data_IF_124831313796
#
_entry.id   IF_124831313796
#
_cell.length_a   1.000
_cell.length_b   1.000
_cell.length_c   1.000
_cell.angle_alpha   90.00
_cell.angle_beta   90.00
_cell.angle_gamma   90.00
#
_symmetry.space_group_name_H-M   'P 1'
#
loop_
_entity.id
_entity.type
_entity.pdbx_description
1 polymer ?
#
# COMPACT_ATOMS: atom_id res chain seq x y z
N UNK A 1 13.00 17.39 25.01
CA UNK A 1 12.19 16.75 26.23
C UNK A 1 12.27 15.76 24.81
N UNK A 2 13.18 14.47 24.79
CA UNK A 2 13.13 13.21 24.69
C UNK A 2 11.89 12.65 25.20
N UNK A 3 10.88 12.28 24.40
CA UNK A 3 9.59 11.32 25.37
C UNK A 3 10.39 10.09 24.74
N UNK A 4 9.68 9.02 25.93
CA UNK A 4 10.38 7.82 26.17
C UNK A 4 9.57 6.63 25.58
N UNK A 5 8.96 7.27 24.27
CA UNK A 5 7.91 6.52 23.98
C UNK A 5 8.80 5.65 22.72
N UNK A 6 8.81 4.85 22.22
CA UNK A 6 9.14 3.41 21.31
C UNK A 6 9.00 4.02 20.06
N UNK A 7 7.72 4.41 19.56
CA UNK A 7 7.37 5.57 18.72
C UNK A 7 6.91 7.16 18.93
N UNK A 8 7.42 7.83 18.16
CA UNK A 8 7.60 9.67 18.65
C UNK A 8 6.41 9.94 18.12
N UNK A 9 5.46 10.08 18.63
CA UNK A 9 4.10 10.35 18.04
C UNK A 9 4.12 11.66 18.23
N UNK A 10 4.95 12.99 18.83
CA UNK A 10 4.76 14.39 18.93
C UNK A 10 3.43 14.35 20.33
N UNK A 11 2.43 15.58 19.75
CA UNK A 11 1.04 16.69 20.10
C UNK A 11 0.12 15.57 19.77
N UNK A 12 0.26 14.49 18.76
CA UNK A 12 -0.83 14.12 18.00
C UNK A 12 -0.95 12.53 18.32
N UNK A 13 -0.13 11.71 19.49
CA UNK A 13 -0.55 10.41 19.97
C UNK A 13 -2.18 10.07 20.05
N UNK A 14 -3.08 10.47 20.54
CA UNK A 14 -4.51 10.39 20.68
C UNK A 14 -4.77 9.79 19.43
N UNK A 15 -4.45 10.36 18.17
CA UNK A 15 -4.20 9.50 16.43
C UNK A 15 -3.56 8.53 16.31
N UNK A 16 -2.91 7.90 17.43
CA UNK A 16 -1.87 6.58 16.87
C UNK A 16 -2.87 5.62 18.01
N UNK A 17 -3.64 4.63 17.32
CA UNK A 17 -3.95 4.05 17.80
C UNK A 17 -3.63 2.97 19.06
N UNK A 18 -3.89 2.80 20.47
CA UNK A 18 -2.59 1.85 21.71
C UNK A 18 -2.50 0.71 21.12
N UNK A 19 -3.16 -0.50 20.50
CA UNK A 19 -2.79 -1.26 20.42
C UNK A 19 -1.99 -1.37 18.81
N UNK A 20 -1.88 -0.08 17.88
CA UNK A 20 -0.84 -0.38 16.44
C UNK A 20 0.50 -0.19 17.38
N UNK A 21 0.43 1.18 18.32
CA UNK A 21 1.87 1.44 18.81
C UNK A 21 2.66 -0.07 19.80
N UNK A 22 1.57 -0.83 20.04
CA UNK A 22 2.21 -1.98 21.20
C UNK A 22 3.01 -2.75 20.03
N UNK A 23 2.00 -3.17 19.13
CA UNK A 23 2.31 -4.02 17.69
C UNK A 23 3.58 -3.48 17.93
N UNK A 24 3.97 -2.80 17.24
CA UNK A 24 5.32 -1.89 16.70
C UNK A 24 6.53 -1.79 17.47
N UNK A 25 6.01 -1.97 19.15
CA UNK A 25 6.75 -1.72 20.02
C UNK A 25 7.26 -3.10 20.44
N UNK A 26 7.24 -4.02 20.03
CA UNK A 26 7.96 -5.03 20.71
C UNK A 26 9.00 -5.55 19.35
N UNK A 27 9.80 -6.12 20.00
CA UNK A 27 11.32 -6.66 19.41
C UNK A 27 10.75 -8.01 18.40
N UNK A 28 9.83 -8.57 19.17
CA UNK A 28 9.10 -10.37 18.28
C UNK A 28 8.62 -9.71 17.06
N UNK A 29 7.92 -8.22 16.62
CA UNK A 29 7.27 -8.61 16.01
C UNK A 29 7.95 -7.81 14.56
N UNK A 30 9.08 -7.27 15.10
CA UNK A 30 10.10 -6.29 14.23
C UNK A 30 10.94 -7.60 13.57
N UNK A 31 11.15 -8.63 14.53
CA UNK A 31 12.21 -9.98 14.08
C UNK A 31 11.71 -10.81 13.15
N UNK A 32 9.99 -10.70 13.16
CA UNK A 32 8.98 -10.91 12.14
C UNK A 32 8.99 -10.59 11.22
N UNK A 33 9.16 -9.15 10.82
CA UNK A 33 8.73 -8.80 10.01
C UNK A 33 10.61 -8.52 9.07
N UNK A 34 11.40 -8.67 9.59
CA UNK A 34 12.78 -8.41 9.49
C UNK A 34 13.58 -9.62 10.17
N UNK A 35 13.70 -10.90 9.44
CA UNK A 35 14.31 -11.75 10.10
C UNK A 35 15.87 -11.59 10.04
N UNK A 36 16.29 -11.82 11.81
CA UNK A 36 18.22 -11.66 11.45
C UNK A 36 18.50 -9.92 10.69
N UNK A 37 17.83 -8.73 11.28
CA UNK A 37 18.62 -7.73 11.04
C UNK A 37 18.89 -7.45 12.87
N UNK A 38 19.02 -8.38 13.50
CA UNK A 38 19.26 -8.04 14.92
C UNK A 38 18.23 -6.81 15.67
N UNK A 39 18.99 -6.64 16.75
CA UNK A 39 18.14 -5.93 17.69
C UNK A 39 17.98 -4.63 17.13
N UNK A 40 18.87 -3.65 16.71
CA UNK A 40 18.63 -2.59 16.01
C UNK A 40 17.37 -1.97 14.98
N UNK A 41 17.27 -3.49 14.30
CA UNK A 41 16.36 -3.13 13.12
C UNK A 41 14.90 -2.76 14.16
N UNK A 42 14.64 -3.43 14.91
CA UNK A 42 13.28 -2.58 16.02
C UNK A 42 13.18 -1.28 15.75
N UNK A 43 14.40 -0.54 16.38
CA UNK A 43 14.46 1.25 16.47
C UNK A 43 14.67 1.43 15.23
N UNK A 44 15.12 0.74 14.43
CA UNK A 44 15.39 1.80 13.30
C UNK A 44 13.31 1.62 12.29
N UNK A 45 12.79 0.32 12.42
CA UNK A 45 11.18 1.05 12.34
C UNK A 45 10.76 1.18 13.26
N UNK A 46 10.63 1.82 14.57
CA UNK A 46 10.50 2.89 15.21
C UNK A 46 10.33 4.09 14.64
N UNK A 47 11.79 4.49 14.05
CA UNK A 47 12.14 5.63 13.67
C UNK A 47 11.32 5.92 12.48
N UNK A 48 11.43 4.97 11.43
CA UNK A 48 10.88 5.03 10.51
C UNK A 48 9.21 5.26 10.26
N UNK A 49 8.38 4.75 11.49
CA UNK A 49 7.30 4.16 11.09
C UNK A 49 6.80 5.75 12.06
N UNK A 50 7.98 6.52 13.01
CA UNK A 50 7.37 7.74 13.40
C UNK A 50 7.53 8.74 12.05
N UNK A 51 8.91 8.81 11.66
CA UNK A 51 8.49 9.87 10.89
C UNK A 51 7.53 9.94 9.53
N UNK A 52 6.69 8.86 9.28
CA UNK A 52 5.69 8.47 8.15
C UNK A 52 4.52 9.23 9.04
N UNK A 53 4.46 8.61 10.12
CA UNK A 53 3.36 9.12 10.89
C UNK A 53 3.00 10.76 10.97
N UNK A 54 4.45 11.70 11.23
CA UNK A 54 4.59 12.37 11.26
C UNK A 54 4.36 13.53 10.18
N UNK A 55 4.39 12.96 8.97
CA UNK A 55 4.57 13.19 7.48
C UNK A 55 2.94 12.89 7.00
N UNK A 56 2.11 12.02 7.69
CA UNK A 56 0.78 12.27 7.97
C UNK A 56 -0.22 13.09 8.44
N UNK A 57 0.28 12.78 9.48
CA UNK A 57 -0.61 14.23 10.13
C UNK A 57 -0.45 15.91 9.42
N UNK A 58 1.04 15.94 9.03
CA UNK A 58 1.20 17.32 8.80
C UNK A 58 0.11 17.27 7.22
N UNK A 59 0.71 16.24 6.31
CA UNK A 59 -0.58 15.68 5.17
C UNK A 59 -2.00 15.98 5.37
N UNK A 60 -2.72 15.74 6.55
CA UNK A 60 -3.78 15.88 7.23
C UNK A 60 -4.04 17.05 7.39
N UNK A 61 -3.21 18.06 8.66
CA UNK A 61 -3.68 19.54 8.62
C UNK A 61 -3.37 20.28 7.14
N UNK A 62 -2.74 19.76 6.51
CA UNK A 62 -2.59 20.69 5.03
C UNK A 62 -3.63 20.52 4.09
N UNK A 63 -4.41 19.53 4.13
CA UNK A 63 -5.32 19.13 3.33
C UNK A 63 -7.08 18.85 4.10
N UNK A 64 -7.17 18.90 4.80
CA UNK A 64 -8.57 19.43 5.84
C UNK A 64 -8.31 20.67 6.23
N UNK A 65 -7.04 21.00 6.59
CA UNK A 65 -7.29 22.72 7.10
C UNK A 65 -7.75 22.39 8.86
N UNK A 66 -7.28 21.53 9.49
CA UNK A 66 -7.98 21.25 10.74
C UNK A 66 -6.82 21.15 11.62
N UNK A 67 -7.00 21.73 12.52
CA UNK A 67 -5.54 21.09 14.05
C UNK A 67 -5.81 19.83 14.21
N UNK A 68 -4.83 19.07 14.05
CA UNK A 68 -4.84 17.26 14.17
C UNK A 68 -4.78 17.18 15.27
N UNK A 69 -4.65 17.69 16.43
CA UNK A 69 -4.64 17.80 18.19
C UNK A 69 -6.53 18.07 18.53
N UNK A 70 -7.38 18.11 17.62
CA UNK A 70 -8.51 18.55 17.90
C UNK A 70 -9.52 17.10 17.28
N UNK A 71 -8.68 16.30 16.60
CA UNK A 71 -9.81 15.29 15.18
C UNK A 71 -9.90 14.24 16.24
N UNK A 72 -10.80 13.20 15.60
CA UNK A 72 -10.68 12.00 16.29
C UNK A 72 -11.26 11.27 15.27
N UNK A 73 -11.41 9.94 15.46
CA UNK A 73 -11.64 8.82 14.26
C UNK A 73 -13.15 9.00 13.90
N UNK A 74 -14.45 9.34 14.55
CA UNK A 74 -15.18 9.75 13.78
C UNK A 74 -15.67 10.85 12.89
N UNK A 75 -14.56 11.95 13.52
CA UNK A 75 -15.28 13.31 12.49
C UNK A 75 -14.08 12.91 11.44
N UNK A 76 -13.16 12.36 11.42
CA UNK A 76 -12.54 11.75 10.30
C UNK A 76 -12.75 11.03 9.04
N UNK A 77 -13.76 9.82 9.89
CA UNK A 77 -14.43 9.20 9.00
C UNK A 77 -15.98 9.76 8.42
N UNK A 78 -16.09 11.16 9.14
CA UNK A 78 -17.80 12.01 8.34
C UNK A 78 -17.06 12.38 7.35
N UNK A 79 -15.58 13.11 7.58
CA UNK A 79 -14.93 13.69 6.51
C UNK A 79 -14.21 13.20 5.20
N UNK A 80 -13.96 12.19 5.88
CA UNK A 80 -13.56 11.12 4.43
C UNK A 80 -14.64 10.37 3.36
N UNK A 81 -16.04 10.08 4.28
CA UNK A 81 -17.37 9.55 3.21
C UNK A 81 -17.93 11.10 2.51
N UNK A 82 -18.04 12.15 3.24
CA UNK A 82 -18.14 13.29 2.36
C UNK A 82 -17.02 13.87 0.94
N UNK A 83 -16.08 13.54 1.35
CA UNK A 83 -15.15 13.70 0.30
C UNK A 83 -15.36 12.81 -0.96
N UNK A 84 -15.53 11.38 -0.26
CA UNK A 84 -15.55 10.28 -1.24
C UNK A 84 -16.86 10.24 -1.92
N UNK A 85 -17.55 10.65 -1.41
CA UNK A 85 -19.37 11.07 -2.12
C UNK A 85 -18.71 11.99 -3.54
N UNK A 86 -18.28 13.01 -2.79
CA UNK A 86 -18.04 14.44 -3.50
C UNK A 86 -17.09 14.07 -5.08
N UNK A 87 -16.44 13.36 -4.76
CA UNK A 87 -15.34 12.73 -5.46
C UNK A 87 -15.75 11.86 -6.74
N UNK A 88 -16.48 10.70 -6.27
CA UNK A 88 -17.39 9.48 -6.75
C UNK A 88 -17.95 10.48 -7.95
N UNK A 89 -19.21 11.53 -7.44
CA UNK A 89 -20.18 12.45 -8.34
C UNK A 89 -19.01 13.04 -9.10
N UNK A 90 -18.30 13.56 -9.06
CA UNK A 90 -17.03 14.78 -9.88
C UNK A 90 -16.21 13.70 -10.95
N UNK A 91 -15.95 12.45 -10.46
CA UNK A 91 -15.12 11.88 -11.55
C UNK A 91 -16.11 10.75 -12.36
N UNK A 92 -17.44 10.95 -11.91
CA UNK A 92 -17.85 9.72 -12.88
C UNK A 92 -18.31 10.51 -14.23
N UNK A 93 -18.33 11.53 -14.63
CA UNK A 93 -18.53 11.81 -15.96
C UNK A 93 -17.22 12.37 -17.11
N UNK A 94 -15.87 11.96 -16.21
CA UNK A 94 -14.75 12.38 -16.60
C UNK A 94 -13.80 10.76 -16.32
N UNK A 95 -14.13 9.61 -16.28
CA UNK A 95 -13.46 8.24 -16.13
C UNK A 95 -12.39 8.44 -17.21
N UNK A 96 -12.33 8.22 -18.38
CA UNK A 96 -11.53 7.85 -19.26
C UNK A 96 -10.34 9.33 -19.30
N UNK A 97 -10.91 10.18 -18.83
CA UNK A 97 -9.50 11.51 -18.79
C UNK A 97 -9.04 11.21 -17.74
N UNK A 98 -9.44 10.77 -16.47
CA UNK A 98 -8.83 10.59 -15.35
C UNK A 98 -8.31 9.07 -15.94
N UNK A 99 -8.46 8.38 -15.98
CA UNK A 99 -7.61 7.25 -16.04
C UNK A 99 -5.76 7.58 -16.80
N UNK A 100 -6.73 8.01 -18.02
CA UNK A 100 -5.37 8.26 -19.12
C UNK A 100 -4.31 9.02 -18.23
N UNK A 101 -5.07 10.85 -17.48
CA UNK A 101 -4.53 11.28 -16.86
C UNK A 101 -3.08 10.84 -15.72
N UNK A 102 -3.72 9.33 -15.33
CA UNK A 102 -3.31 8.73 -14.11
C UNK A 102 -1.69 8.06 -14.68
N UNK A 103 -2.08 7.68 -15.94
CA UNK A 103 -1.02 6.83 -16.35
C UNK A 103 0.31 7.81 -16.89
N UNK A 104 -0.22 9.16 -17.23
CA UNK A 104 0.66 10.14 -17.81
C UNK A 104 1.21 10.50 -16.69
N UNK A 105 0.80 11.43 -15.57
CA UNK A 105 1.35 11.29 -14.34
C UNK A 105 2.42 10.57 -13.80
N UNK A 106 2.25 9.30 -13.90
CA UNK A 106 3.18 8.04 -13.42
C UNK A 106 3.90 7.89 -14.39
N UNK A 107 3.90 8.07 -15.81
CA UNK A 107 5.42 7.77 -17.04
C UNK A 107 5.77 9.20 -17.07
N UNK A 108 5.16 10.42 -16.57
CA UNK A 108 5.81 11.97 -16.55
C UNK A 108 7.35 11.70 -15.26
N UNK A 109 7.45 10.64 -14.57
CA UNK A 109 8.34 10.42 -13.56
C UNK A 109 9.52 10.05 -14.33
N UNK A 110 10.84 10.66 -13.41
CA UNK A 110 12.04 10.14 -14.13
C UNK A 110 12.26 9.02 -14.11
N UNK A 111 12.04 8.24 -12.77
CA UNK A 111 12.51 6.71 -12.67
C UNK A 111 11.22 5.73 -13.73
N UNK A 112 10.38 5.90 -14.41
CA UNK A 112 9.34 5.25 -15.07
C UNK A 112 9.69 5.85 -16.73
N UNK A 113 10.67 6.47 -16.68
CA UNK A 113 10.95 7.17 -18.45
C UNK A 113 10.85 5.36 -19.19
N UNK A 114 11.66 4.43 -19.10
CA UNK A 114 11.68 3.54 -19.23
C UNK A 114 10.35 2.66 -19.92
N UNK A 115 9.25 2.56 -18.76
CA UNK A 115 7.84 2.39 -18.71
C UNK A 115 7.24 3.19 -20.07
N UNK A 116 7.37 4.18 -20.44
CA UNK A 116 6.94 4.87 -21.23
C UNK A 116 7.23 5.02 -22.64
N UNK A 117 8.88 4.51 -22.24
CA UNK A 117 9.29 3.78 -24.24
C UNK A 117 8.78 2.75 -24.44
N UNK A 118 8.68 1.74 -23.87
CA UNK A 118 8.03 -0.12 -23.61
C UNK A 118 6.71 0.36 -24.01
N UNK A 119 5.68 1.41 -23.05
CA UNK A 119 4.09 1.52 -23.74
C UNK A 119 4.39 1.90 -25.55
N UNK A 120 5.26 2.86 -25.61
CA UNK A 120 5.45 3.52 -26.97
C UNK A 120 6.02 2.12 -27.97
N UNK A 121 6.47 1.22 -27.73
CA UNK A 121 6.94 -0.01 -28.78
C UNK A 121 5.75 -0.83 -27.97
N UNK A 122 4.75 -0.84 -27.91
CA UNK A 122 3.82 -1.81 -27.88
C UNK A 122 3.82 -3.19 -26.94
N UNK A 123 5.00 -2.89 -26.07
CA UNK A 123 6.02 -4.07 -24.95
C UNK A 123 5.10 -4.15 -23.92
N UNK A 124 4.58 -2.51 -23.51
CA UNK A 124 3.93 -3.22 -21.99
C UNK A 124 2.14 -2.29 -22.83
N UNK A 125 1.30 -3.05 -22.03
CA UNK A 125 -0.12 -2.15 -22.11
C UNK A 125 -0.76 -1.72 -20.77
N UNK A 126 -1.36 -1.06 -20.69
CA UNK A 126 -2.12 -0.25 -19.83
C UNK A 126 -3.71 -0.22 -19.52
N UNK A 127 -4.12 -1.44 -18.68
CA UNK A 127 -5.30 -1.46 -18.65
C UNK A 127 -6.00 -0.98 -16.69
N UNK A 128 -6.11 0.44 -17.07
CA UNK A 128 -6.65 1.32 -16.18
C UNK A 128 -7.76 1.47 -16.25
N UNK A 129 -8.69 1.37 -14.84
CA UNK A 129 -9.94 2.02 -14.99
C UNK A 129 -10.15 3.04 -13.37
N UNK A 130 -11.40 3.91 -13.51
CA UNK A 130 -11.75 3.95 -12.72
C UNK A 130 -12.87 3.64 -11.41
N UNK A 131 -12.69 2.16 -11.63
CA UNK A 131 -14.24 1.46 -10.90
C UNK A 131 -13.86 0.75 -9.51
N UNK A 132 -14.96 0.38 -8.76
CA UNK A 132 -14.66 -0.68 -7.58
C UNK A 132 -13.00 -1.59 -8.12
N UNK A 133 -12.83 -1.64 -6.65
CA UNK A 133 -11.81 -2.86 -7.35
C UNK A 133 -12.06 -4.07 -6.57
N UNK A 134 -13.07 -4.57 -8.09
CA UNK A 134 -13.67 -5.99 -7.86
C UNK A 134 -12.32 -7.09 -8.80
N UNK A 135 -11.94 -7.40 -7.84
CA UNK A 135 -10.71 -8.69 -8.58
C UNK A 135 -11.61 -10.09 -8.04
N UNK A 136 -12.97 -10.41 -8.58
CA UNK A 136 -13.01 -11.98 -8.47
C UNK A 136 -11.83 -13.00 -8.44
N UNK A 137 -10.77 -12.35 -9.04
CA UNK A 137 -9.40 -13.44 -9.48
C UNK A 137 -8.25 -12.99 -8.09
N UNK A 138 -8.55 -12.26 -7.21
CA UNK A 138 -7.58 -12.45 -6.23
C UNK A 138 -7.84 -12.62 -4.95
N UNK A 139 -9.37 -13.00 -4.81
CA UNK A 139 -9.79 -13.77 -3.49
C UNK A 139 -11.35 -14.40 -3.91
N UNK A 140 -11.06 -16.10 -4.61
CA UNK A 140 -12.10 -16.69 -4.69
C UNK A 140 -11.31 -18.20 -5.01
N UNK A 141 -11.10 -19.25 -4.38
CA UNK A 141 -11.27 -20.63 -4.53
C UNK A 141 -11.06 -20.84 -3.57
N UNK A 142 -11.98 -21.15 -2.28
CA UNK A 142 -11.75 -21.48 -1.03
C UNK A 142 -12.84 -21.72 -0.20
N UNK A 143 -14.36 -21.72 -0.94
CA UNK A 143 -15.47 -22.11 0.11
C UNK A 143 -16.36 -22.15 -0.79
N UNK A 144 -16.55 -23.77 -1.05
CA UNK A 144 -17.67 -24.46 -0.74
C UNK A 144 -17.37 -25.67 0.38
N UNK A 145 -18.24 -25.29 0.86
CA UNK A 145 -18.79 -26.36 1.76
C UNK A 145 -18.74 -27.93 1.75
N UNK A 146 -18.31 -28.13 2.51
CA UNK A 146 -18.79 -29.85 3.33
C UNK A 146 -18.74 -29.92 4.66
N UNK A 147 -19.72 -30.41 5.13
CA UNK A 147 -20.68 -30.47 6.54
C UNK A 147 -19.64 -31.31 7.32
N UNK A 148 -19.28 -31.18 9.08
CA UNK A 148 -18.96 -31.84 9.93
C UNK A 148 -19.30 -33.41 9.82
N UNK A 149 -17.69 -33.92 10.10
CA UNK A 149 -17.83 -35.45 10.67
C UNK A 149 -16.50 -35.22 11.96
N UNK A 150 -16.99 -35.21 12.85
CA UNK A 150 -16.25 -35.64 14.25
C UNK A 150 -15.21 -37.03 14.04
N UNK A 151 -13.79 -37.08 14.27
CA UNK A 151 -13.21 -38.50 13.92
C UNK A 151 -11.56 -37.89 14.08
N UNK A 152 -11.24 -38.84 15.27
CA UNK A 152 -10.28 -39.53 15.91
C UNK A 152 -8.57 -38.24 15.26
N UNK A 153 -7.35 -38.56 16.33
CA UNK A 153 -6.04 -37.71 15.90
C UNK A 153 -5.05 -38.49 15.48
N UNK A 154 -4.42 -38.17 13.90
CA UNK A 154 -3.17 -38.96 13.43
C UNK A 154 -3.18 -39.74 12.02
N UNK A 155 -3.58 -39.32 10.99
CA UNK A 155 -2.41 -39.98 10.34
C UNK A 155 -2.43 -39.45 9.21
N UNK A 156 -1.50 -38.38 8.66
CA UNK A 156 -1.00 -37.57 7.97
C UNK A 156 -0.87 -38.03 6.32
N UNK A 157 -0.74 -37.27 5.56
CA UNK A 157 -0.59 -38.35 4.03
C UNK A 157 1.08 -37.38 3.80
N UNK A 158 1.67 -38.43 3.30
CA UNK A 158 3.41 -37.94 3.12
C UNK A 158 3.44 -36.34 2.53
N UNK A 159 2.64 -36.27 1.38
CA UNK A 159 3.30 -34.80 0.99
C UNK A 159 2.17 -32.93 1.60
N UNK A 160 1.37 -33.52 2.68
CA UNK A 160 0.69 -32.56 3.30
C UNK A 160 1.85 -32.33 4.52
N UNK A 161 2.08 -33.38 5.15
CA UNK A 161 2.93 -33.36 5.74
C UNK A 161 4.43 -32.96 5.82
N UNK A 162 4.72 -32.69 4.14
CA UNK A 162 6.01 -31.82 3.49
C UNK A 162 6.03 -30.51 3.69
N UNK A 163 4.56 -30.23 3.21
CA UNK A 163 4.12 -28.53 3.72
C UNK A 163 3.86 -28.09 4.78
N UNK A 164 3.43 -29.17 5.56
CA UNK A 164 4.15 -28.37 7.09
C UNK A 164 5.31 -28.32 7.69
N UNK A 165 5.89 -29.48 7.09
CA UNK A 165 7.29 -29.45 7.49
C UNK A 165 8.45 -28.28 6.65
N UNK A 166 8.01 -27.62 5.65
CA UNK A 166 8.70 -26.94 4.97
C UNK A 166 7.89 -25.34 5.39
N UNK A 167 6.61 -25.15 6.36
CA UNK A 167 6.27 -24.15 6.70
C UNK A 167 7.18 -23.74 8.02
N UNK A 168 7.20 -24.88 8.55
CA UNK A 168 7.94 -25.33 10.45
C UNK A 168 9.02 -25.33 10.17
N UNK A 169 10.11 -25.94 8.96
CA UNK A 169 11.46 -25.78 8.54
C UNK A 169 11.65 -24.71 7.17
N UNK A 170 11.05 -23.55 7.62
CA UNK A 170 12.04 -22.24 7.26
C UNK A 170 12.49 -21.72 8.40
N UNK A 171 13.22 -22.63 9.15
CA UNK A 171 14.01 -22.66 10.12
C UNK A 171 15.55 -22.87 9.61
N UNK A 172 15.53 -21.37 8.57
CA UNK A 172 16.81 -20.42 8.50
C UNK A 172 16.01 -19.33 7.99
N UNK A 173 15.76 -18.37 8.40
CA UNK A 173 16.77 -16.75 7.84
C UNK A 173 16.73 -16.77 6.64
N UNK A 174 16.03 -17.35 5.25
CA UNK A 174 16.41 -17.20 4.11
C UNK A 174 16.24 -16.16 3.32
N UNK A 175 17.32 -15.47 2.99
CA UNK A 175 17.30 -14.72 2.25
C UNK A 175 16.29 -13.93 1.80
N UNK A 176 16.11 -14.97 0.70
CA UNK A 176 13.93 -15.21 -0.45
C UNK A 176 12.99 -14.22 0.44
N UNK A 177 13.02 -14.81 2.22
CA UNK A 177 11.81 -14.20 2.72
C UNK A 177 11.95 -12.59 3.07
N UNK A 178 13.61 -12.11 3.48
CA UNK A 178 13.98 -10.87 3.90
C UNK A 178 13.84 -9.91 2.74
N UNK A 179 13.77 -10.62 1.98
CA UNK A 179 14.18 -9.66 -0.08
C UNK A 179 13.29 -10.00 -0.58
N UNK A 180 11.75 -10.62 -0.45
CA UNK A 180 10.74 -10.25 -0.28
C UNK A 180 9.85 -9.47 0.57
N UNK A 181 9.87 -9.54 1.77
CA UNK A 181 9.49 -8.25 2.54
C UNK A 181 9.98 -7.38 2.17
N UNK A 182 11.49 -7.04 2.15
CA UNK A 182 11.75 -5.83 1.65
C UNK A 182 11.44 -5.28 0.60
N UNK A 183 11.26 -6.14 -0.87
CA UNK A 183 10.80 -5.87 -1.88
C UNK A 183 9.43 -5.04 -1.84
N UNK A 184 8.39 -5.88 -1.20
CA UNK A 184 6.89 -5.07 -0.65
C UNK A 184 7.12 -4.07 -0.12
N UNK A 185 8.06 -3.85 0.82
CA UNK A 185 7.76 -2.38 1.99
C UNK A 185 8.51 -1.78 1.39
N UNK A 186 9.04 -1.75 -0.09
CA UNK A 186 9.93 -0.81 -1.21
C UNK A 186 8.97 -0.41 -1.85
N UNK A 187 8.20 -1.18 -2.66
CA UNK A 187 6.76 -1.17 -3.34
C UNK A 187 5.67 -0.34 -2.85
N UNK A 188 4.90 -0.83 -1.84
CA UNK A 188 3.85 -0.24 -1.15
C UNK A 188 4.23 1.24 -0.19
N UNK A 189 5.66 1.33 0.21
CA UNK A 189 6.35 2.46 0.78
C UNK A 189 6.15 3.62 -0.67
N UNK A 190 6.64 3.00 -1.93
CA UNK A 190 7.20 4.44 -2.93
C UNK A 190 5.56 4.55 -3.81
N UNK A 191 5.05 3.75 -3.86
CA UNK A 191 3.82 3.65 -4.05
C UNK A 191 2.69 4.55 -2.77
N UNK A 192 2.62 4.52 -2.02
CA UNK A 192 2.20 5.49 -0.83
C UNK A 192 2.69 6.84 -1.00
N UNK A 193 3.83 6.97 -1.21
CA UNK A 193 4.57 8.39 -1.67
C UNK A 193 4.22 9.13 -2.82
N UNK A 194 3.92 8.35 -3.50
CA UNK A 194 3.07 8.71 -4.57
C UNK A 194 2.06 8.79 -5.14
N UNK A 195 1.00 8.70 -3.84
CA UNK A 195 -0.38 8.58 -3.80
C UNK A 195 -0.82 10.47 -3.90
N UNK A 196 0.16 11.42 -3.77
CA UNK A 196 -0.13 12.64 -4.14
C UNK A 196 0.33 13.00 -5.30
N UNK A 197 0.77 12.32 -6.35
CA UNK A 197 1.35 12.84 -7.28
C UNK A 197 0.59 13.67 -8.50
N UNK A 198 -0.95 13.11 -7.72
CA UNK A 198 -2.29 13.89 -8.93
C UNK A 198 -2.18 15.38 -8.95
N UNK A 199 -1.09 16.09 -7.27
CA UNK A 199 -0.63 17.95 -7.15
C UNK A 199 -0.39 18.23 -8.62
N UNK A 200 0.64 17.23 -9.42
CA UNK A 200 1.26 17.54 -10.93
C UNK A 200 0.53 18.05 -11.69
N UNK A 201 -0.96 17.40 -11.66
CA UNK A 201 -1.42 17.57 -12.57
C UNK A 201 -3.12 18.31 -12.19
N UNK A 202 -2.61 19.36 -11.49
CA UNK A 202 -3.51 20.34 -10.25
C UNK A 202 -4.27 21.40 -10.88
N UNK A 203 -4.27 21.74 -12.02
CA UNK A 203 -4.28 22.61 -13.15
C UNK A 203 -5.53 21.70 -14.13
N UNK A 204 -4.97 20.81 -14.75
CA UNK A 204 -6.10 19.94 -15.16
C UNK A 204 -7.56 19.40 -14.41
N UNK A 205 -7.10 18.98 -12.93
CA UNK A 205 -8.45 18.85 -11.88
C UNK A 205 -9.13 20.15 -11.74
N UNK A 206 -8.25 21.24 -11.46
CA UNK A 206 -9.33 22.40 -11.19
C UNK A 206 -9.85 23.01 -12.29
N UNK A 207 -9.64 22.21 -13.55
CA UNK A 207 -10.69 22.06 -15.01
C UNK A 207 -11.92 21.45 -14.43
N UNK A 208 -11.73 20.60 -13.85
CA UNK A 208 -13.20 19.61 -14.12
C UNK A 208 -13.89 20.05 -12.94
N UNK A 209 -12.99 20.60 -12.26
CA UNK A 209 -13.69 21.30 -10.60
C UNK A 209 -12.49 21.53 -9.57
N UNK A 210 -12.48 23.18 -9.16
CA UNK A 210 -11.79 23.91 -8.15
C UNK A 210 -11.41 22.97 -6.91
N UNK A 211 -12.47 22.20 -6.36
CA UNK A 211 -12.00 21.43 -5.21
C UNK A 211 -11.31 20.65 -5.21
N UNK A 212 -11.59 19.45 -6.46
CA UNK A 212 -11.24 18.11 -6.86
C UNK A 212 -10.13 17.97 -6.66
N UNK A 213 -8.53 18.89 -6.20
CA UNK A 213 -7.53 18.16 -5.93
C UNK A 213 -7.31 18.45 -4.82
N UNK A 214 -8.07 19.14 -3.91
CA UNK A 214 -8.32 19.27 -2.39
C UNK A 214 -8.82 17.97 -2.11
N UNK A 215 -9.92 17.73 -2.55
CA UNK A 215 -10.83 16.62 -2.08
C UNK A 215 -10.12 15.53 -2.52
N UNK A 216 -9.20 15.09 -3.32
CA UNK A 216 -7.71 14.05 -3.30
C UNK A 216 -7.44 14.01 -1.66
N UNK A 217 -6.78 15.02 -1.86
CA UNK A 217 -5.88 15.10 -1.06
C UNK A 217 -6.40 15.24 0.60
N UNK A 218 -7.85 15.60 0.69
CA UNK A 218 -7.99 15.04 2.30
C UNK A 218 -8.79 13.65 2.34
N UNK A 219 -9.34 13.01 0.81
CA UNK A 219 -9.19 11.61 1.00
C UNK A 219 -8.20 10.68 1.29
N UNK A 220 -7.03 10.81 0.59
CA UNK A 220 -5.64 10.22 0.76
C UNK A 220 -5.32 10.29 2.04
N UNK A 221 -5.03 12.05 2.84
CA UNK A 221 -4.61 12.23 3.81
C UNK A 221 -5.47 11.54 5.01
N UNK A 222 -6.66 11.63 5.11
CA UNK A 222 -7.35 10.47 6.05
C UNK A 222 -7.32 9.33 6.08
N UNK A 223 -7.40 8.74 4.75
CA UNK A 223 -6.62 7.37 4.38
C UNK A 223 -5.40 6.70 5.42
N UNK A 224 -4.49 7.45 4.90
CA UNK A 224 -3.27 7.26 5.41
C UNK A 224 -3.12 7.51 6.76
N UNK A 225 -3.86 8.61 7.51
CA UNK A 225 -4.07 8.32 8.72
C UNK A 225 -4.57 7.48 9.60
N UNK A 226 -6.05 6.78 8.84
CA UNK A 226 -6.85 5.79 9.19
C UNK A 226 -6.15 4.71 9.28
N UNK A 227 -4.98 4.13 8.57
CA UNK A 227 -3.94 2.81 8.94
C UNK A 227 -3.61 3.27 10.59
N UNK A 228 -3.23 4.03 11.07
CA UNK A 228 -2.43 4.69 12.38
C UNK A 228 -3.69 4.46 13.69
N UNK A 229 -4.67 5.46 13.10
CA UNK A 229 -5.51 5.47 13.84
C UNK A 229 -6.55 4.01 14.55
N UNK A 230 -7.19 3.28 13.07
CA UNK A 230 -7.93 2.26 13.40
C UNK A 230 -6.92 1.28 14.10
N UNK A 231 -7.87 0.31 15.34
CA UNK A 231 -7.10 -1.03 15.52
C UNK A 231 -7.43 -2.05 14.16
N UNK A 232 -6.66 -3.10 14.27
CA UNK A 232 -6.38 -3.59 13.39
C UNK A 232 -7.60 -4.53 12.23
N UNK A 233 -8.24 -4.74 13.74
CA UNK A 233 -9.63 -5.96 13.48
C UNK A 233 -10.88 -4.83 12.78
N UNK A 234 -11.23 -3.28 13.00
CA UNK A 234 -12.03 -2.35 12.67
C UNK A 234 -11.88 -2.06 10.81
N UNK A 235 -9.97 -1.91 11.03
CA UNK A 235 -9.31 -1.61 9.58
C UNK A 235 -9.61 -2.83 8.34
N UNK A 236 -9.26 -3.93 8.80
CA UNK A 236 -9.16 -4.83 8.25
C UNK A 236 -10.98 -4.88 7.72
N UNK A 237 -11.90 -4.98 8.54
CA UNK A 237 -13.52 -5.31 7.77
C UNK A 237 -14.25 -4.19 7.28
N UNK A 238 -13.64 -2.67 7.31
CA UNK A 238 -13.29 -1.54 6.28
C UNK A 238 -12.65 -1.77 5.17
N UNK A 239 -11.77 -2.16 4.86
CA UNK A 239 -10.98 -2.62 3.87
C UNK A 239 -11.27 -3.52 2.93
N UNK A 240 -11.86 -5.05 3.87
CA UNK A 240 -12.37 -5.94 2.98
C UNK A 240 -13.68 -5.57 2.05
N UNK A 241 -14.19 -4.32 2.99
CA UNK A 241 -15.82 -4.00 2.70
C UNK A 241 -15.64 -3.01 1.51
N UNK A 242 -14.66 -2.26 1.32
CA UNK A 242 -14.35 -1.10 0.54
C UNK A 242 -12.89 -1.60 0.09
N UNK A 243 -12.27 -1.86 -0.27
CA UNK A 243 -11.09 -1.96 -1.66
C UNK A 243 -10.66 -0.91 -1.98
N UNK A 244 -9.66 -0.29 -1.88
CA UNK A 244 -9.11 1.39 -2.61
C UNK A 244 -8.49 1.02 -3.48
N UNK A 245 -7.95 0.16 -4.18
CA UNK A 245 -7.50 -0.31 -4.90
C UNK A 245 -6.47 -1.69 -5.50
N UNK A 246 -6.63 -1.89 -6.87
CA UNK A 246 -5.77 -3.69 -7.07
C UNK A 246 -5.18 -2.89 -8.30
N UNK A 247 -4.50 -4.28 -8.29
CA UNK A 247 -3.33 -4.05 -9.93
C UNK A 247 -3.06 -5.59 -9.82
N UNK A 248 -2.64 -5.77 -11.20
CA UNK A 248 -2.51 -7.19 -11.56
C UNK A 248 -1.17 -6.84 -12.94
N UNK A 249 -0.31 -7.77 -12.69
CA UNK A 249 0.65 -7.62 -13.80
C UNK A 249 0.61 -9.41 -14.76
N UNK A 250 -0.50 -9.33 -15.85
CA UNK A 250 -0.33 -10.23 -16.59
C UNK A 250 0.71 -10.50 -18.10
N UNK A 251 0.65 -11.76 -18.29
CA UNK A 251 1.70 -11.68 -20.06
C UNK A 251 0.35 -11.40 -21.28
N UNK A 252 0.87 -11.07 -21.78
CA UNK A 252 0.21 -10.68 -23.50
C UNK A 252 0.97 -11.25 -24.61
N UNK A 253 0.51 -11.43 -26.03
CA UNK A 253 0.55 -12.15 -27.05
C UNK A 253 2.74 -11.65 -27.35
N UNK A 254 2.63 -10.04 -26.80
CA UNK A 254 3.90 -9.40 -27.43
C UNK A 254 4.49 -8.63 -26.41
N UNK A 255 4.14 -8.77 -24.89
CA UNK A 255 5.18 -8.54 -23.60
C UNK A 255 4.02 -8.69 -22.64
N UNK A 256 3.77 -7.46 -21.81
CA UNK A 256 2.44 -6.95 -20.37
C UNK A 256 1.32 -6.51 -20.56
N UNK A 257 0.53 -7.07 -19.46
CA UNK A 257 -0.93 -5.88 -19.53
C UNK A 257 -0.40 -5.79 -17.62
N UNK A 258 -0.18 -4.09 -17.55
CA UNK A 258 -0.67 -3.70 -16.43
C UNK A 258 -1.65 -3.28 -15.85
N UNK A 259 -2.91 -4.10 -15.43
CA UNK A 259 -4.02 -3.93 -14.92
C UNK A 259 -3.96 -3.08 -13.62
N UNK A 260 -4.87 -1.70 -13.38
CA UNK A 260 -5.11 -1.38 -12.32
C UNK A 260 -6.23 -0.55 -11.91
N UNK A 261 -7.33 -1.00 -11.02
CA UNK A 261 -8.44 -0.90 -10.65
C UNK A 261 -8.82 0.33 -9.31
N UNK A 262 -9.24 0.99 -9.04
CA UNK A 262 -9.43 1.98 -7.70
C UNK A 262 -11.24 2.73 -8.25
N UNK A 263 -11.56 2.76 -6.84
CA UNK A 263 -13.11 3.96 -7.33
C UNK A 263 -12.12 5.33 -7.18
N UNK A 264 -11.57 5.64 -6.84
CA UNK A 264 -10.31 7.24 -6.49
C UNK A 264 -9.24 7.03 -7.38
N UNK A 265 -9.47 8.01 -8.08
CA UNK A 265 -7.94 8.61 -8.80
C UNK A 265 -6.44 8.85 -8.07
N UNK A 266 -6.45 9.03 -6.93
CA UNK A 266 -4.71 9.11 -6.11
C UNK A 266 -4.48 7.68 -6.13
N UNK A 267 -5.70 6.55 -5.85
CA UNK A 267 -5.24 5.24 -5.27
C UNK A 267 -5.18 4.82 -6.69
N UNK A 268 -5.83 5.04 -8.12
CA UNK A 268 -5.83 4.93 -9.57
C UNK A 268 -3.67 4.73 -9.78
N UNK A 269 -3.08 5.81 -9.65
CA UNK A 269 -2.15 6.68 -9.90
C UNK A 269 -1.08 5.55 -8.46
N UNK A 270 -1.58 5.15 -7.63
CA UNK A 270 -1.24 4.27 -6.78
C UNK A 270 -0.57 2.94 -6.95
N UNK A 271 -2.00 2.38 -7.56
CA UNK A 271 -1.93 1.12 -8.37
C UNK A 271 -1.45 0.82 -9.49
N UNK A 272 -1.07 1.90 -10.51
CA UNK A 272 -0.17 1.94 -11.99
C UNK A 272 0.88 2.22 -11.05
N UNK A 273 1.64 2.97 -10.14
CA UNK A 273 2.87 2.55 -9.77
C UNK A 273 3.66 1.41 -8.97
N UNK A 274 2.39 0.54 -7.98
CA UNK A 274 2.50 -0.82 -7.84
C UNK A 274 3.03 -1.67 -9.00
N UNK A 275 1.88 -1.54 -9.61
CA UNK A 275 2.23 -2.79 -11.10
C UNK A 275 2.75 -2.38 -12.24
N UNK A 276 3.84 -1.49 -12.16
CA UNK A 276 5.23 -1.21 -12.79
C UNK A 276 6.12 -1.67 -11.94
N UNK A 277 6.26 -1.86 -10.44
CA UNK A 277 7.40 -2.32 -10.07
C UNK A 277 6.76 -3.86 -9.73
N UNK A 278 5.85 -4.36 -9.71
CA UNK A 278 5.63 -5.77 -10.06
C UNK A 278 5.72 -5.88 -11.18
N UNK A 279 6.48 -5.50 -12.43
CA UNK A 279 6.12 -5.67 -13.79
C UNK A 279 8.20 -5.85 -13.43
N UNK A 280 8.80 -4.92 -12.79
CA UNK A 280 10.17 -5.04 -12.48
C UNK A 280 10.16 -6.47 -11.86
N UNK A 281 9.59 -7.08 -10.78
CA UNK A 281 10.23 -8.02 -9.92
C UNK A 281 9.72 -9.46 -11.17
N UNK A 282 8.52 -9.79 -11.76
CA UNK A 282 8.92 -10.83 -12.76
C UNK A 282 9.77 -11.83 -12.98
N UNK A 283 10.68 -11.22 -12.79
CA UNK A 283 11.83 -11.99 -14.02
C UNK A 283 13.03 -12.52 -12.10
N UNK A 284 12.69 -11.40 -11.04
CA UNK A 284 13.78 -11.75 -9.98
C UNK A 284 12.89 -13.00 -8.99
N UNK A 285 11.79 -13.49 -8.56
CA UNK A 285 10.73 -14.56 -8.10
C UNK A 285 9.83 -15.08 -9.15
N UNK A 286 10.09 -16.37 -9.17
CA UNK A 286 8.78 -16.89 -9.55
C UNK A 286 7.57 -17.08 -9.21
N UNK A 287 6.44 -16.85 -9.63
CA UNK A 287 4.80 -16.56 -9.17
C UNK A 287 4.62 -17.47 -7.74
N UNK A 288 5.63 -18.70 -7.82
CA UNK A 288 4.78 -19.07 -6.37
C UNK A 288 6.01 -18.64 -5.08
N UNK A 289 6.82 -18.25 -5.54
CA UNK A 289 7.94 -17.43 -4.68
C UNK A 289 7.32 -15.66 -4.60
N UNK A 290 6.12 -15.73 -4.83
CA UNK A 290 5.12 -14.27 -4.63
C UNK A 290 4.37 -14.84 -3.58
N UNK A 291 4.68 -14.93 -2.34
CA UNK A 291 3.76 -15.61 -1.48
C UNK A 291 2.55 -14.60 -1.36
N UNK A 292 0.88 -15.09 -1.32
CA UNK A 292 -0.12 -13.69 -1.08
C UNK A 292 0.20 -13.16 0.12
N UNK A 293 0.30 -11.98 0.02
CA UNK A 293 0.48 -10.99 0.48
C UNK A 293 -1.06 -11.18 1.83
N UNK A 294 -0.80 -10.82 3.31
CA UNK A 294 -1.93 -10.58 3.94
C UNK A 294 -1.97 -9.14 4.18
N UNK A 295 -3.79 -9.04 4.18
CA UNK A 295 -3.02 -7.83 4.49
C UNK A 295 -2.88 -6.86 6.22
N UNK A 296 -2.22 -7.90 6.94
CA UNK A 296 -1.72 -7.39 8.02
C UNK A 296 -0.27 -6.77 7.57
N UNK A 297 0.28 -7.69 6.52
CA UNK A 297 1.36 -7.68 6.32
C UNK A 297 1.08 -6.15 5.54
N UNK A 298 0.41 -6.27 4.95
CA UNK A 298 0.29 -4.77 3.61
C UNK A 298 0.19 -3.28 4.85
N UNK A 299 -0.77 -3.42 5.82
CA UNK A 299 -1.01 -2.28 6.76
C UNK A 299 0.52 -2.28 7.18
N UNK A 300 1.66 -2.57 7.68
CA UNK A 300 3.00 -2.61 8.03
C UNK A 300 3.73 -1.83 7.10
N UNK A 301 3.66 -2.59 6.24
CA UNK A 301 4.59 -1.81 4.64
C UNK A 301 3.64 -0.19 4.29
N UNK A 302 2.73 -0.21 4.52
CA UNK A 302 2.38 1.33 4.57
C UNK A 302 2.74 1.94 5.65
N UNK A 303 2.79 1.59 6.73
CA UNK A 303 3.12 2.40 7.82
C UNK A 303 4.44 2.44 8.17
N UNK A 304 5.34 1.71 7.66
CA UNK A 304 7.15 1.77 7.89
C UNK A 304 7.43 2.32 6.50
N UNK A 305 6.64 1.59 5.15
CA UNK A 305 7.63 1.71 3.88
C UNK A 305 7.69 2.95 3.31
N UNK A 306 6.82 3.80 3.62
CA UNK A 306 6.93 5.06 2.59
C UNK A 306 8.12 5.81 3.35
N UNK A 307 8.78 5.98 4.80
CA UNK A 307 9.88 6.54 4.92
C UNK A 307 11.40 5.61 4.67
N UNK A 308 11.01 4.69 5.12
CA UNK A 308 11.91 3.56 4.22
C UNK A 308 12.50 3.29 3.11
N UNK A 309 11.49 3.55 1.93
CA UNK A 309 12.39 3.53 0.61
C UNK A 309 12.14 5.78 0.34
N UNK A 310 11.47 6.50 1.10
CA UNK A 310 12.57 7.71 1.17
C UNK A 310 13.93 7.57 1.47
N UNK A 311 14.69 6.96 2.72
CA UNK A 311 15.56 6.73 3.16
C UNK A 311 16.88 6.17 2.52
N UNK A 312 16.37 5.18 1.68
CA UNK A 312 16.95 4.05 0.79
C UNK A 312 17.00 5.24 -1.02
N UNK A 313 15.72 5.32 -1.30
CA UNK A 313 16.04 6.02 -2.57
C UNK A 313 17.30 7.39 -2.89
N UNK A 314 17.22 8.03 -1.80
CA UNK A 314 18.66 9.27 -1.33
C UNK A 314 20.28 8.48 -1.45
N UNK A 315 19.76 7.28 -1.08
CA UNK A 315 21.50 6.72 -1.29
C UNK A 315 21.68 6.56 -2.44
N UNK A 316 20.78 6.48 -3.55
CA UNK A 316 20.46 6.00 -5.06
C UNK A 316 21.04 7.52 -5.48
N UNK A 317 22.43 7.72 -6.33
CA UNK A 317 22.69 9.02 -6.81
C UNK A 317 21.95 9.54 -7.68
N UNK A 318 21.20 10.88 -8.07
CA UNK A 318 20.62 11.48 -8.67
C UNK A 318 20.59 10.97 -10.20
N UNK A 319 21.67 10.29 -11.11
CA UNK A 319 22.37 10.57 -11.83
C UNK A 319 22.43 9.14 -12.38
N UNK A 320 21.73 8.07 -11.63
CA UNK A 320 21.08 6.84 -11.67
C UNK A 320 19.71 6.40 -11.70
N UNK A 321 19.19 7.28 -11.90
CA UNK A 321 17.93 7.50 -11.29
C UNK A 321 17.18 7.61 -12.95
N UNK A 322 18.11 7.74 -14.06
CA UNK A 322 17.26 8.07 -15.44
C UNK A 322 17.60 6.93 -16.06
#
# INVERSE_FOLDING_TARGET
MKTNEAIETGPHGHLFHPSKKAKYSTVQEVEKLFPNLGPDAHRYIETVTSDAYKKAIERLQTYTGKDPSRLNLPTLLSTVMGAMQRVTELQSERKEELEKLAIDIVLELPEFKAFKKWKDSGRIKFDVKLEDANLNNAITAGSQEAEEEEGDEEDLTPSEDLDLKLAENVGEASDGALKRKFANMITQGNATNKLYLFQMASEKLDQIDPSLTKLYGVLSSIVQTSYYAMPDMAFSDAVKSSAVGSEEVVPDEDGYVIKARSPFFPYLIHEIVKGCWDLLSVDITSQENLGKETLDDEVVDIMSGPQLYTNMSRLIPSKDIE
#
